data_IF_690648678609
#
_entry.id   IF_690648678609
#
_cell.length_a   1.000
_cell.length_b   1.000
_cell.length_c   1.000
_cell.angle_alpha   90.00
_cell.angle_beta   90.00
_cell.angle_gamma   90.00
#
_symmetry.space_group_name_H-M   'P 1'
#
loop_
_entity.id
_entity.type
_entity.pdbx_description
1 polymer ?
#
# COMPACT_ATOMS: atom_id res chain seq x y z
N UNK A 1 -2.80 0.49 12.30
CA UNK A 1 -3.24 1.30 11.25
C UNK A 1 -2.32 1.25 10.37
N UNK A 2 -2.65 0.85 9.19
CA UNK A 2 -1.69 1.08 8.22
C UNK A 2 -1.94 1.19 6.58
N UNK A 3 -1.15 2.62 6.05
CA UNK A 3 -1.56 2.93 5.10
C UNK A 3 -0.49 2.86 3.83
N UNK A 4 -0.64 3.27 2.52
CA UNK A 4 -0.07 3.37 1.74
C UNK A 4 -0.71 4.21 0.78
N UNK A 5 0.64 5.88 1.23
CA UNK A 5 0.11 6.79 0.35
C UNK A 5 0.04 7.24 -0.84
N UNK A 6 1.10 6.21 -1.33
CA UNK A 6 1.17 6.35 -2.99
C UNK A 6 0.18 5.59 -3.66
N UNK A 7 -0.60 4.64 -3.30
CA UNK A 7 -1.58 3.87 -3.49
C UNK A 7 -2.93 4.65 -2.99
N UNK A 8 -3.09 6.00 -2.32
CA UNK A 8 -4.03 6.11 -1.67
C UNK A 8 -5.00 5.21 -0.29
N UNK A 9 -4.19 4.43 -0.03
CA UNK A 9 -5.20 3.09 0.68
C UNK A 9 -4.46 3.81 1.77
N UNK A 10 -6.14 3.03 2.85
CA UNK A 10 -5.80 3.04 4.04
C UNK A 10 -6.23 1.88 4.85
N UNK A 11 -5.56 1.27 5.99
CA UNK A 11 -6.66 0.27 6.28
C UNK A 11 -6.03 -0.22 8.13
N UNK A 12 -6.92 -0.35 8.62
CA UNK A 12 -6.98 -0.78 10.20
C UNK A 12 -7.29 -2.16 10.64
N UNK A 13 -6.79 -2.55 11.62
CA UNK A 13 -6.43 -4.11 12.23
C UNK A 13 -6.21 -3.51 14.10
N UNK A 14 -6.56 -4.86 14.51
CA UNK A 14 -6.48 -4.51 16.45
C UNK A 14 -5.11 -5.04 16.61
N UNK A 15 -4.10 -5.28 15.64
CA UNK A 15 -2.61 -5.41 15.81
C UNK A 15 -2.07 -4.07 14.35
N UNK A 16 -0.44 -4.03 14.32
CA UNK A 16 0.03 -3.48 13.64
C UNK A 16 -0.11 -4.55 12.38
N UNK A 17 0.21 -6.07 12.80
CA UNK A 17 0.33 -7.05 11.62
C UNK A 17 -1.04 -6.97 11.21
N UNK A 18 -1.73 -7.16 11.65
CA UNK A 18 -3.54 -7.12 11.39
C UNK A 18 -3.79 -6.16 10.38
N UNK A 19 -3.29 -5.06 10.75
CA UNK A 19 -3.85 -3.64 9.85
C UNK A 19 -3.00 -4.00 8.71
N UNK A 20 -1.48 -3.95 8.67
CA UNK A 20 -0.74 -4.46 7.18
C UNK A 20 -1.43 -5.81 6.46
N UNK A 21 -1.86 -6.76 7.06
CA UNK A 21 -2.20 -7.61 6.73
C UNK A 21 -3.98 -7.34 5.37
N UNK A 22 -4.68 -6.46 6.14
CA UNK A 22 -5.87 -5.96 5.56
C UNK A 22 -5.94 -4.59 5.04
N UNK A 23 -4.81 -3.91 4.80
CA UNK A 23 -3.82 -3.23 3.66
C UNK A 23 -3.53 -3.92 2.48
N UNK A 24 -2.97 -4.81 2.26
CA UNK A 24 -2.04 -5.96 1.68
C UNK A 24 -3.57 -6.86 0.73
N UNK A 25 -4.24 -7.25 1.69
CA UNK A 25 -5.20 -7.39 1.58
C UNK A 25 -6.67 -6.75 0.14
N UNK A 26 -6.75 -5.66 0.57
CA UNK A 26 -7.23 -4.52 -0.14
C UNK A 26 -6.91 -3.80 -1.50
N UNK A 27 -5.21 -3.96 -1.36
CA UNK A 27 -4.20 -3.54 -2.77
C UNK A 27 -4.55 -4.76 -3.56
N UNK A 28 -4.37 -6.12 -3.01
CA UNK A 28 -4.66 -7.31 -4.03
C UNK A 28 -5.65 -7.00 -5.23
N UNK A 29 -6.88 -7.40 -4.01
CA UNK A 29 -7.92 -6.80 -4.66
C UNK A 29 -8.46 -6.10 -5.41
N UNK A 30 -8.20 -4.48 -5.39
CA UNK A 30 -8.47 -3.79 -6.42
C UNK A 30 -6.97 -3.90 -7.32
N UNK A 31 -6.29 -4.38 -7.42
CA UNK A 31 -5.20 -4.70 -8.85
C UNK A 31 -5.72 -5.71 -9.57
N UNK A 32 -6.50 -6.88 -8.97
CA UNK A 32 -7.53 -7.91 -9.38
C UNK A 32 -8.29 -7.69 -10.16
N UNK A 33 -9.18 -6.86 -9.60
CA UNK A 33 -9.97 -5.78 -10.47
C UNK A 33 -9.50 -5.04 -11.96
N UNK A 34 -8.70 -4.08 -11.54
CA UNK A 34 -8.02 -3.22 -12.64
C UNK A 34 -7.12 -4.09 -13.15
N UNK A 35 -6.93 -5.43 -13.34
CA UNK A 35 -6.03 -5.87 -14.46
C UNK A 35 -7.13 -7.14 -15.09
N UNK A 36 -8.36 -7.07 -14.11
CA UNK A 36 -9.63 -7.76 -15.26
C UNK A 36 -10.10 -6.78 -16.28
N UNK A 37 -10.10 -5.29 -16.10
CA UNK A 37 -10.93 -4.39 -16.65
C UNK A 37 -9.79 -3.69 -17.46
N UNK A 38 -8.27 -4.53 -17.60
CA UNK A 38 -7.38 -3.09 -18.46
C UNK A 38 -7.21 -2.33 -18.11
N UNK A 39 -7.13 -1.62 -16.44
CA UNK A 39 -6.86 -0.13 -16.48
C UNK A 39 -5.72 -0.17 -15.47
N UNK A 40 -5.47 -1.77 -14.70
CA UNK A 40 -3.77 -1.42 -14.00
C UNK A 40 -2.86 -0.94 -14.17
N UNK A 41 -1.91 -1.50 -15.15
CA UNK A 41 -0.85 -0.62 -15.83
C UNK A 41 -0.79 1.06 -16.07
N UNK A 42 -1.78 1.51 -16.08
CA UNK A 42 -1.99 2.67 -16.28
C UNK A 42 -2.43 3.25 -15.06
N UNK A 43 -2.94 2.79 -13.95
CA UNK A 43 -2.74 3.19 -12.78
C UNK A 43 -1.64 3.28 -12.23
N UNK A 44 -1.09 2.03 -12.14
CA UNK A 44 0.68 1.72 -11.46
C UNK A 44 1.36 2.93 -12.40
N UNK A 45 1.67 3.43 -13.57
CA UNK A 45 2.34 4.12 -13.93
C UNK A 45 1.43 5.89 -13.42
N UNK A 46 0.68 6.15 -12.96
CA UNK A 46 -0.21 7.33 -12.30
C UNK A 46 0.76 7.36 -11.38
N UNK A 47 0.41 6.42 -10.45
CA UNK A 47 0.85 6.15 -9.22
C UNK A 47 3.07 5.84 -9.39
N UNK A 48 3.49 6.36 -10.28
CA UNK A 48 4.93 6.66 -10.68
C UNK A 48 6.25 5.01 -10.47
N UNK A 49 4.98 4.23 -10.50
CA UNK A 49 5.78 2.82 -10.91
C UNK A 49 5.75 2.64 -12.04
N UNK A 50 6.91 1.70 -12.29
CA UNK A 50 7.30 0.99 -13.63
C UNK A 50 7.14 -0.14 -13.63
N UNK A 51 6.60 -0.69 -14.70
CA UNK A 51 5.68 -2.33 -14.79
C UNK A 51 6.64 -3.34 -16.22
N UNK A 52 8.13 -2.12 -16.42
CA UNK A 52 9.51 -3.36 -17.18
C UNK A 52 9.60 -4.11 -16.07
N UNK A 53 9.52 -4.71 -15.95
CA UNK A 53 9.49 -6.32 -15.73
C UNK A 53 8.50 -7.21 -15.03
N UNK A 54 8.84 -8.39 -14.72
CA UNK A 54 7.57 -9.45 -14.44
C UNK A 54 7.42 -9.77 -12.84
N UNK A 55 8.38 -8.45 -11.93
CA UNK A 55 8.32 -8.23 -10.80
C UNK A 55 7.73 -6.64 -10.81
N UNK A 56 6.69 -6.06 -9.98
CA UNK A 56 6.33 -4.91 -10.26
C UNK A 56 6.90 -4.59 -8.39
N UNK A 57 8.27 -3.79 -8.78
CA UNK A 57 9.24 -3.40 -7.49
C UNK A 57 8.76 -2.26 -7.26
N UNK A 58 8.08 -2.43 -5.85
CA UNK A 58 7.61 -1.30 -4.79
C UNK A 58 8.97 -0.17 -4.92
N UNK A 59 9.00 0.89 -5.02
CA UNK A 59 9.66 1.61 -4.73
C UNK A 59 9.28 2.14 -3.32
N UNK A 60 8.08 1.79 -2.84
CA UNK A 60 7.54 1.89 -1.47
C UNK A 60 8.70 1.71 -0.08
N UNK A 61 8.84 2.80 0.31
CA UNK A 61 9.85 2.38 1.68
C UNK A 61 8.06 2.11 2.61
N UNK A 62 7.96 1.35 2.89
CA UNK A 62 6.89 1.03 3.81
C UNK A 62 7.45 1.44 5.29
N UNK A 63 6.65 2.93 5.26
CA UNK A 63 7.14 3.97 6.59
C UNK A 63 6.02 3.23 7.63
N UNK A 64 6.23 2.54 8.59
CA UNK A 64 5.47 1.79 9.60
C UNK A 64 5.96 3.29 10.67
N UNK A 65 4.86 3.83 10.83
CA UNK A 65 4.96 5.22 12.07
C UNK A 65 4.83 4.42 13.47
N UNK A 66 6.28 4.28 14.01
CA UNK A 66 6.04 4.10 15.36
C UNK A 66 5.46 5.31 16.45
N UNK A 67 4.36 5.03 17.16
CA UNK A 67 4.49 7.07 18.02
C UNK A 67 4.79 6.95 19.23
N UNK A 68 6.31 7.87 18.87
CA UNK A 68 7.20 8.17 20.21
C UNK A 68 6.38 9.02 20.76
N UNK A 69 5.93 8.97 22.32
CA UNK A 69 5.71 9.66 23.16
C UNK A 69 6.78 10.57 23.63
N UNK A 70 6.57 11.38 23.54
CA UNK A 70 7.87 12.59 24.51
C UNK A 70 7.11 12.96 25.59
N UNK A 71 7.92 12.63 26.88
CA UNK A 71 7.41 13.03 28.14
C UNK A 71 7.97 14.70 28.25
N UNK A 72 7.31 15.87 28.58
CA UNK A 72 7.51 17.28 28.68
C UNK A 72 7.46 17.55 30.21
N UNK A 73 8.71 17.47 30.62
CA UNK A 73 9.11 17.35 31.77
C UNK A 73 8.75 19.01 32.86
#
# INVERSE_FOLDING_TARGET
MARAPELDFISQGRTPEEARKNLLEVIGIQFEEMKNIGTLDEYIQECGFDTNGEEITPQIEIIVFEKSVISVS
#
